data_IF_577970170868
#
_entry.id   IF_577970170868
#
_cell.length_a   1.000
_cell.length_b   1.000
_cell.length_c   1.000
_cell.angle_alpha   90.00
_cell.angle_beta   90.00
_cell.angle_gamma   90.00
#
_symmetry.space_group_name_H-M   'P 1'
#
loop_
_entity.id
_entity.type
_entity.pdbx_description
1 polymer ?
#
# COMPACT_ATOMS: atom_id res chain seq x y z
N UNK A 1 10.40 -12.57 10.31
CA UNK A 1 9.60 -13.57 9.17
C UNK A 1 10.53 -12.33 7.64
N UNK A 2 10.88 -13.73 6.67
CA UNK A 2 11.57 -13.16 5.48
C UNK A 2 10.38 -13.02 4.16
N UNK A 3 9.29 -12.19 4.35
CA UNK A 3 8.77 -12.71 3.00
C UNK A 3 9.43 -11.12 2.50
N UNK A 4 9.91 -11.56 0.84
CA UNK A 4 9.73 -10.84 -0.15
C UNK A 4 8.93 -9.72 -0.43
N UNK A 5 7.79 -10.00 -0.57
CA UNK A 5 6.80 -9.00 -0.75
C UNK A 5 5.70 -9.13 0.46
N UNK A 6 4.99 -8.27 0.63
CA UNK A 6 3.91 -8.29 1.86
C UNK A 6 2.58 -7.47 1.46
N UNK A 7 1.93 -8.22 1.12
CA UNK A 7 0.38 -7.45 0.51
C UNK A 7 -0.33 -7.34 1.88
N UNK A 8 -0.72 -6.19 1.92
CA UNK A 8 -1.83 -5.51 3.01
C UNK A 8 -2.69 -4.79 2.60
N UNK A 9 -4.13 -4.73 3.09
CA UNK A 9 -5.50 -4.42 3.00
C UNK A 9 -5.17 -3.28 3.85
N UNK A 10 -5.53 -1.85 3.40
CA UNK A 10 -6.01 -0.22 4.10
C UNK A 10 -7.63 -0.26 4.01
N UNK A 11 -7.78 0.47 4.84
CA UNK A 11 -9.27 1.48 5.33
C UNK A 11 -8.29 3.09 5.95
N UNK A 12 -8.77 3.68 5.40
CA UNK A 12 -8.70 5.15 5.32
C UNK A 12 -9.29 5.47 6.49
N UNK A 13 -9.63 5.96 7.96
CA UNK A 13 -10.88 6.25 8.79
C UNK A 13 -11.68 8.03 8.07
N UNK A 14 -12.70 7.93 8.18
CA UNK A 14 -13.53 8.70 7.86
C UNK A 14 -13.31 9.78 9.01
N UNK A 15 -12.54 11.12 8.86
CA UNK A 15 -12.66 12.43 9.48
C UNK A 15 -14.53 12.91 10.20
N UNK A 16 -14.42 13.15 11.26
CA UNK A 16 -15.46 13.48 12.39
C UNK A 16 -16.58 13.07 13.05
N UNK A 17 -17.35 13.20 13.48
CA UNK A 17 -18.28 12.33 13.76
C UNK A 17 -19.83 12.92 13.19
N UNK A 18 -20.44 13.08 12.28
CA UNK A 18 -21.09 12.75 11.24
C UNK A 18 -21.42 11.41 11.28
N UNK A 19 -22.90 11.25 10.93
CA UNK A 19 -23.52 9.62 10.54
C UNK A 19 -22.85 8.88 9.83
N UNK A 20 -22.52 9.92 8.54
CA UNK A 20 -22.06 9.28 7.55
C UNK A 20 -20.62 8.51 7.93
N UNK A 21 -19.79 9.13 8.80
CA UNK A 21 -18.41 9.29 8.71
C UNK A 21 -18.80 7.92 9.76
N UNK A 22 -19.57 7.95 11.04
CA UNK A 22 -19.31 6.89 11.37
C UNK A 22 -19.85 5.50 11.26
N UNK A 23 -20.92 5.39 10.21
CA UNK A 23 -21.21 4.10 9.40
C UNK A 23 -19.64 3.88 8.57
N UNK A 24 -19.22 5.10 8.11
CA UNK A 24 -18.08 4.25 7.29
C UNK A 24 -16.84 3.94 8.30
N UNK A 25 -16.92 4.18 9.50
CA UNK A 25 -15.75 3.68 10.46
C UNK A 25 -16.27 2.45 11.01
N UNK A 26 -17.62 1.68 10.55
CA UNK A 26 -18.09 1.06 11.23
C UNK A 26 -16.98 -0.41 11.00
N UNK A 27 -16.52 -0.61 9.92
CA UNK A 27 -15.70 -1.91 9.00
C UNK A 27 -14.28 -1.44 9.90
N UNK A 28 -14.19 -0.56 10.63
CA UNK A 28 -12.17 -0.31 11.16
C UNK A 28 -12.14 -1.71 12.13
N UNK A 29 -13.26 -2.22 12.15
CA UNK A 29 -13.27 -3.52 13.45
C UNK A 29 -12.23 -4.78 12.53
N UNK A 30 -12.74 -4.63 11.59
CA UNK A 30 -11.96 -6.25 10.77
C UNK A 30 -11.15 -5.36 9.20
N UNK A 31 -10.82 -4.23 9.78
CA UNK A 31 -9.74 -3.46 8.39
C UNK A 31 -8.72 -2.75 9.01
N UNK A 32 -7.16 -2.70 8.64
CA UNK A 32 -7.05 -2.14 9.38
C UNK A 32 -6.17 -0.69 8.76
N UNK A 33 -6.16 0.39 9.65
CA UNK A 33 -6.03 1.60 9.51
C UNK A 33 -4.77 1.72 8.85
N UNK A 34 -4.01 2.76 8.30
CA UNK A 34 -2.41 3.36 7.72
C UNK A 34 -1.46 3.06 8.51
N UNK A 35 -1.76 3.11 9.81
CA UNK A 35 -0.82 3.61 11.02
C UNK A 35 -0.56 2.29 11.71
N UNK A 36 -1.58 1.23 11.27
CA UNK A 36 -1.74 -0.41 11.78
C UNK A 36 -0.59 -0.94 10.75
N UNK A 37 -0.92 -1.12 9.28
CA UNK A 37 0.00 -1.35 8.56
C UNK A 37 1.40 -1.28 8.69
N UNK A 38 1.24 0.22 9.26
CA UNK A 38 3.12 0.54 8.89
C UNK A 38 3.89 0.01 10.10
N UNK A 39 3.10 -0.34 11.15
CA UNK A 39 3.85 -1.23 12.59
C UNK A 39 3.96 -2.55 11.80
N UNK A 40 3.04 -2.97 11.00
CA UNK A 40 3.21 -4.47 10.72
C UNK A 40 4.35 -4.49 9.57
N UNK A 41 4.50 -3.20 8.43
CA UNK A 41 5.17 -3.33 7.63
C UNK A 41 6.75 -3.22 8.65
N UNK A 42 7.01 -2.43 9.52
CA UNK A 42 7.86 -1.92 10.33
C UNK A 42 8.91 -3.03 11.19
N UNK A 43 8.02 -4.39 11.77
CA UNK A 43 8.14 -4.85 12.41
C UNK A 43 9.01 -6.73 11.10
N UNK A 44 8.21 -6.30 10.08
CA UNK A 44 8.43 -7.44 8.73
C UNK A 44 9.26 -7.09 8.20
N UNK A 45 9.42 -5.99 7.82
CA UNK A 45 10.81 -5.62 6.79
C UNK A 45 10.57 -6.04 5.78
N UNK A 46 9.69 -6.24 4.63
CA UNK A 46 9.46 -7.25 3.57
C UNK A 46 10.73 -6.17 2.39
N UNK A 47 10.70 -6.91 1.02
CA UNK A 47 12.08 -6.12 0.63
C UNK A 47 10.62 -5.09 -0.28
N UNK A 48 9.42 -5.68 -0.10
CA UNK A 48 8.55 -4.71 -0.84
C UNK A 48 6.86 -4.66 -0.12
N UNK A 49 6.27 -3.46 0.44
CA UNK A 49 5.26 -3.48 0.91
C UNK A 49 4.46 -3.02 -0.02
N UNK A 50 3.08 -3.17 -0.47
CA UNK A 50 2.46 -3.80 -1.09
C UNK A 50 0.79 -3.36 -0.68
N UNK A 51 0.18 -2.14 -0.62
CA UNK A 51 -1.40 -1.47 -0.79
C UNK A 51 -2.13 -2.39 -1.39
N UNK A 52 -3.08 -3.34 -0.97
CA UNK A 52 -3.90 -3.87 -2.16
C UNK A 52 -5.72 -3.67 -1.30
N UNK A 53 -6.67 -3.50 -1.75
CA UNK A 53 -8.01 -3.77 -1.02
C UNK A 53 -7.92 -2.22 -0.55
N UNK A 54 -8.06 -1.06 -1.08
CA UNK A 54 -8.11 0.10 -0.40
C UNK A 54 -9.75 0.84 -0.28
N UNK A 55 -9.86 0.94 0.87
CA UNK A 55 -10.95 1.27 1.10
C UNK A 55 -11.13 3.18 1.79
N UNK A 56 -11.46 4.23 1.54
CA UNK A 56 -12.39 4.12 0.12
C UNK A 56 -11.36 3.84 -1.38
N UNK A 57 -12.12 3.73 -2.02
CA UNK A 57 -11.09 2.89 -3.53
C UNK A 57 -11.09 4.39 -4.31
N UNK A 58 -11.57 5.76 -3.92
CA UNK A 58 -11.03 6.70 -4.38
C UNK A 58 -9.93 7.80 -3.87
N UNK A 59 -9.24 7.00 -2.85
CA UNK A 59 -7.81 7.62 -2.35
C UNK A 59 -6.99 7.39 -3.06
N UNK A 60 -6.17 8.58 -3.23
CA UNK A 60 -4.52 8.23 -4.18
C UNK A 60 -3.59 7.69 -3.41
N UNK A 61 -2.75 7.34 -4.39
CA UNK A 61 -1.73 6.75 -3.59
C UNK A 61 -0.77 7.89 -2.50
N UNK A 62 -0.99 9.03 -3.03
CA UNK A 62 -0.32 10.56 -2.34
C UNK A 62 -0.67 10.27 -0.98
N UNK A 63 -2.50 10.50 -0.68
CA UNK A 63 -3.12 10.22 0.59
C UNK A 63 -2.33 9.16 1.58
N UNK A 64 -2.53 7.83 0.68
CA UNK A 64 -1.68 6.59 1.31
C UNK A 64 -0.58 6.66 2.19
N UNK A 65 0.18 7.42 1.07
CA UNK A 65 1.82 6.95 1.83
C UNK A 65 1.59 8.10 2.62
N UNK A 66 0.95 9.16 2.25
CA UNK A 66 1.06 10.65 3.57
C UNK A 66 0.93 10.03 4.71
N UNK A 67 0.07 8.89 5.14
CA UNK A 67 -0.69 8.65 6.05
C UNK A 67 -0.30 7.37 6.68
N UNK A 68 1.08 7.11 5.72
CA UNK A 68 1.50 5.72 6.21
C UNK A 68 2.71 5.66 6.70
N UNK A 69 3.61 6.08 8.24
CA UNK A 69 4.51 6.05 8.59
C UNK A 69 5.13 4.92 8.57
N UNK A 70 5.81 4.58 7.74
CA UNK A 70 7.24 3.62 7.12
C UNK A 70 7.82 4.54 5.91
N UNK A 71 9.31 3.75 6.43
CA UNK A 71 10.35 4.36 5.71
C UNK A 71 11.09 3.54 4.19
N UNK A 72 10.77 2.15 4.25
CA UNK A 72 10.31 1.34 3.65
C UNK A 72 10.35 1.34 2.62
N UNK A 73 10.01 0.28 1.42
CA UNK A 73 9.58 0.35 0.09
C UNK A 73 8.29 0.08 0.10
N UNK A 74 7.26 0.86 -0.63
CA UNK A 74 5.65 0.53 -0.33
C UNK A 74 5.46 1.12 -1.71
N UNK A 75 3.95 0.26 -2.32
CA UNK A 75 3.77 0.31 -3.30
C UNK A 75 2.17 0.70 -3.45
N UNK A 76 1.82 1.23 -3.63
CA UNK A 76 -0.24 0.92 -3.94
C UNK A 76 0.01 0.10 -5.30
N UNK A 77 -1.08 -0.82 -5.00
CA UNK A 77 -1.35 -1.35 -6.48
C UNK A 77 -2.50 -1.29 -6.88
N UNK A 78 -2.48 -1.14 -8.43
CA UNK A 78 -3.31 -0.96 -9.01
C UNK A 78 -4.50 -2.61 -9.66
N UNK A 79 -5.53 -2.87 -10.13
CA UNK A 79 -6.28 -3.60 -10.97
C UNK A 79 -5.09 -4.45 -11.91
N UNK A 80 -4.98 -5.12 -12.07
CA UNK A 80 -4.17 -6.30 -13.02
C UNK A 80 -3.34 -6.05 -12.78
N UNK A 81 -2.65 -5.29 -12.11
CA UNK A 81 -0.69 -5.45 -11.57
C UNK A 81 -0.29 -6.99 -11.36
N UNK A 82 0.61 -6.64 -12.05
CA UNK A 82 1.71 -8.05 -11.36
C UNK A 82 3.03 -7.62 -10.87
N UNK A 83 3.34 -8.98 -9.91
CA UNK A 83 4.56 -8.91 -9.07
C UNK A 83 5.74 -9.77 -9.53
N UNK A 84 6.70 -9.63 -10.06
CA UNK A 84 7.78 -10.75 -10.45
C UNK A 84 8.84 -10.88 -9.46
N UNK A 85 9.24 -11.77 -8.73
CA UNK A 85 9.78 -11.72 -7.52
C UNK A 85 11.33 -12.53 -7.55
N UNK A 86 12.53 -11.64 -8.06
CA UNK A 86 13.39 -12.51 -8.35
C UNK A 86 14.37 -12.02 -7.44
N UNK A 87 15.69 -11.51 -7.78
CA UNK A 87 16.76 -10.90 -7.12
C UNK A 87 16.75 -9.31 -6.96
N UNK A 88 14.97 -9.14 -8.15
CA UNK A 88 14.70 -7.74 -8.46
C UNK A 88 13.02 -8.12 -8.58
N UNK A 89 12.62 -7.02 -8.16
CA UNK A 89 11.13 -7.06 -7.96
C UNK A 89 10.76 -6.38 -9.29
N UNK A 90 9.37 -7.20 -10.24
CA UNK A 90 9.50 -6.39 -11.56
C UNK A 90 7.90 -5.57 -11.41
N UNK A 91 7.31 -5.01 -11.63
CA UNK A 91 5.96 -4.27 -11.80
C UNK A 91 6.10 -3.99 -13.00
N UNK A 92 4.60 -5.26 -13.35
CA UNK A 92 4.03 -4.75 -14.50
C UNK A 92 2.81 -4.04 -14.39
N UNK A 93 2.31 -3.33 -15.46
CA UNK A 93 0.54 -2.38 -15.23
C UNK A 93 -0.24 -3.19 -16.46
N UNK A 94 -1.02 -3.03 -15.94
CA UNK A 94 -2.70 -3.77 -17.43
C UNK A 94 -2.43 -2.41 -17.88
N UNK A 95 -2.56 -2.85 -19.62
CA UNK A 95 -2.71 -2.02 -20.60
C UNK A 95 -1.26 -0.97 -20.53
N UNK A 96 -0.39 -0.97 -20.16
CA UNK A 96 0.85 -0.17 -19.77
C UNK A 96 1.62 -0.93 -21.02
N UNK A 97 2.45 0.32 -21.59
CA UNK A 97 3.71 0.04 -22.16
C UNK A 97 4.76 -0.44 -21.77
N UNK A 98 4.73 -2.26 -21.65
CA UNK A 98 5.85 -2.75 -20.91
C UNK A 98 5.84 -2.97 -19.15
N UNK A 99 7.01 -3.79 -18.98
CA UNK A 99 7.17 -3.83 -17.40
C UNK A 99 8.53 -2.82 -16.82
N UNK A 100 8.54 -2.28 -15.66
CA UNK A 100 8.98 -1.49 -15.21
C UNK A 100 9.82 -2.47 -13.93
N UNK A 101 11.24 -2.37 -14.42
CA UNK A 101 12.18 -3.04 -13.37
C UNK A 101 12.36 -2.37 -12.05
N UNK A 102 11.62 -2.42 -10.58
CA UNK A 102 12.37 -1.39 -9.46
C UNK A 102 13.27 -2.29 -8.67
N UNK A 103 14.07 -2.07 -8.21
CA UNK A 103 14.94 -1.88 -7.05
C UNK A 103 13.99 -1.06 -6.02
N UNK A 104 14.45 -1.39 -4.74
CA UNK A 104 13.66 -1.27 -3.56
C UNK A 104 13.91 0.70 -3.40
N UNK A 105 15.54 0.59 -3.88
CA UNK A 105 15.13 2.23 -3.98
C UNK A 105 14.40 2.85 -4.98
N UNK A 106 14.50 2.37 -6.16
CA UNK A 106 13.71 2.87 -7.40
C UNK A 106 12.12 2.88 -6.93
N UNK A 107 11.59 2.23 -6.09
CA UNK A 107 10.37 1.93 -5.01
C UNK A 107 9.91 3.35 -4.74
N UNK A 108 11.27 3.29 -3.89
CA UNK A 108 10.36 4.57 -2.85
C UNK A 108 10.92 5.99 -3.72
N UNK A 109 11.73 5.91 -4.50
CA UNK A 109 11.91 7.46 -5.12
C UNK A 109 10.50 7.66 -5.90
N UNK A 110 9.95 6.46 -6.56
CA UNK A 110 8.51 6.65 -7.31
C UNK A 110 7.40 7.67 -5.90
N UNK A 111 7.77 6.63 -5.22
CA UNK A 111 6.47 7.07 -4.19
C UNK A 111 6.84 8.48 -3.47
N UNK A 112 7.95 8.91 -3.50
CA UNK A 112 7.86 10.39 -3.13
C UNK A 112 7.68 11.85 -3.96
N UNK A 113 7.73 11.07 -5.26
CA UNK A 113 7.70 11.86 -6.36
C UNK A 113 5.84 12.63 -6.69
#
# INVERSE_FOLDING_TARGET
MDADVLIHEVQMPAPGNSPEAQLANVSLSVHSTPAQVAAIFEQTRPRLGVYSHIIPPELTSDQLLNATDYDGPLLVAEDLMTLTIGDEIVVGIAGGAGTNIFTEADVVDQLQD
#
